data_IF_944817163365
#
_entry.id   IF_944817163365
#
_cell.length_a   1.000
_cell.length_b   1.000
_cell.length_c   1.000
_cell.angle_alpha   90.00
_cell.angle_beta   90.00
_cell.angle_gamma   90.00
#
_symmetry.space_group_name_H-M   'P 1'
#
loop_
_entity.id
_entity.type
_entity.pdbx_description
1 polymer ?
#
# COMPACT_ATOMS: atom_id res chain seq x y z
N UNK A 1 6.67 -25.97 -18.23
CA UNK A 1 8.20 -25.28 -17.97
C UNK A 1 7.86 -24.40 -16.73
N UNK A 2 7.96 -24.16 -15.79
CA UNK A 2 8.33 -24.00 -14.11
C UNK A 2 8.34 -22.87 -14.19
N UNK A 3 7.51 -22.70 -12.78
CA UNK A 3 8.08 -21.72 -12.06
C UNK A 3 7.61 -22.25 -10.53
N UNK A 4 8.74 -22.28 -9.56
CA UNK A 4 8.36 -23.00 -8.26
C UNK A 4 8.45 -21.88 -8.08
N UNK A 5 7.24 -22.09 -6.30
CA UNK A 5 7.10 -21.11 -6.00
C UNK A 5 8.24 -21.29 -4.88
N UNK A 6 9.08 -20.34 -5.13
CA UNK A 6 10.01 -19.92 -3.99
C UNK A 6 9.23 -18.61 -3.19
N UNK A 7 8.52 -19.19 -2.17
CA UNK A 7 7.64 -18.41 -1.40
C UNK A 7 9.17 -18.73 0.04
N UNK A 8 9.60 -17.18 0.02
CA UNK A 8 10.49 -16.81 0.92
C UNK A 8 9.88 -16.89 2.37
N UNK A 9 9.43 -18.34 2.82
CA UNK A 9 9.05 -18.39 3.82
C UNK A 9 10.63 -18.24 4.64
N UNK A 10 11.21 -17.15 4.83
CA UNK A 10 12.62 -16.63 5.56
C UNK A 10 12.24 -15.29 6.39
N UNK A 11 12.28 -14.98 7.47
CA UNK A 11 12.50 -13.66 8.36
C UNK A 11 11.24 -13.47 9.10
N UNK A 12 10.14 -14.14 9.61
CA UNK A 12 9.34 -14.02 10.36
C UNK A 12 9.20 -13.13 11.85
N UNK A 13 10.53 -12.58 11.63
CA UNK A 13 11.04 -11.77 12.81
C UNK A 13 11.85 -10.45 12.46
N UNK A 14 11.93 -10.24 11.21
CA UNK A 14 13.12 -9.10 10.66
C UNK A 14 12.00 -8.09 10.33
N UNK A 15 11.86 -6.84 10.95
CA UNK A 15 11.18 -5.73 10.69
C UNK A 15 11.75 -5.24 9.31
N UNK A 16 11.18 -5.09 8.07
CA UNK A 16 11.69 -4.84 6.69
C UNK A 16 12.45 -3.51 6.99
N UNK A 17 14.23 -3.34 6.52
CA UNK A 17 14.56 -2.06 6.68
C UNK A 17 13.83 -1.38 5.26
N UNK A 18 14.11 0.43 5.88
CA UNK A 18 13.05 1.36 4.96
C UNK A 18 13.88 1.25 3.47
N UNK A 19 14.94 0.84 3.45
CA UNK A 19 15.46 0.93 1.70
C UNK A 19 14.64 -0.73 0.93
N UNK A 20 14.37 -1.99 1.80
CA UNK A 20 13.61 -3.01 1.46
C UNK A 20 12.31 -2.77 0.81
N UNK A 21 11.68 -1.32 1.87
CA UNK A 21 10.06 -1.58 1.94
C UNK A 21 10.13 -0.59 0.66
N UNK A 22 11.20 0.36 0.10
CA UNK A 22 10.73 1.30 -0.56
C UNK A 22 11.30 0.13 -2.10
N UNK A 23 12.27 -0.72 -1.85
CA UNK A 23 12.05 -1.66 -3.05
C UNK A 23 10.78 -2.17 -3.61
N UNK A 24 10.21 -2.57 -2.69
CA UNK A 24 8.87 -3.41 -3.27
C UNK A 24 8.06 -2.72 -3.35
N UNK A 25 7.90 -1.60 -2.66
CA UNK A 25 6.89 -0.14 -2.93
C UNK A 25 6.86 -0.21 -4.63
N UNK A 26 8.20 0.06 -5.34
CA UNK A 26 8.64 0.45 -6.72
C UNK A 26 8.42 -0.88 -7.19
N UNK A 27 8.45 -1.97 -6.72
CA UNK A 27 7.97 -3.24 -7.61
C UNK A 27 6.67 -3.56 -7.58
N UNK A 28 5.71 -2.84 -6.42
CA UNK A 28 4.83 -2.96 -6.04
C UNK A 28 3.59 -2.13 -7.44
N UNK A 29 4.56 -0.65 -7.42
CA UNK A 29 3.98 -0.15 -8.58
C UNK A 29 4.10 -0.72 -10.00
N UNK A 30 5.10 -1.61 -10.59
CA UNK A 30 5.90 -1.55 -11.38
C UNK A 30 4.43 -2.52 -12.14
N UNK A 31 3.96 -3.34 -11.55
CA UNK A 31 2.94 -4.48 -11.21
C UNK A 31 2.27 -4.00 -11.58
N UNK A 32 1.50 -3.22 -10.52
CA UNK A 32 0.23 -2.51 -10.56
C UNK A 32 -0.12 -1.91 -12.15
N UNK A 33 1.10 -1.34 -12.32
CA UNK A 33 1.00 -0.37 -14.16
C UNK A 33 0.78 -1.40 -14.86
N UNK A 34 1.88 -2.28 -14.79
CA UNK A 34 1.69 -3.59 -16.04
C UNK A 34 0.07 -4.62 -15.77
N UNK A 35 -0.08 -4.46 -14.60
CA UNK A 35 -1.74 -5.26 -14.84
C UNK A 35 -2.76 -4.42 -15.34
N UNK A 36 -2.89 -2.87 -15.01
CA UNK A 36 -4.11 -1.80 -14.97
C UNK A 36 -3.85 -1.31 -16.77
N UNK A 37 -4.91 -1.24 -17.46
CA UNK A 37 -5.07 -1.15 -19.14
C UNK A 37 -5.41 0.84 -18.97
N UNK A 38 -5.37 1.55 -17.74
CA UNK A 38 -5.97 2.59 -17.74
C UNK A 38 -5.68 3.20 -16.42
N UNK A 39 -5.76 4.81 -16.06
CA UNK A 39 -5.83 5.06 -14.70
C UNK A 39 -6.84 4.73 -13.50
N UNK A 40 -8.62 4.30 -14.22
CA UNK A 40 -9.21 3.78 -13.69
C UNK A 40 -9.28 2.18 -13.39
N UNK A 41 -8.31 1.39 -14.38
CA UNK A 41 -7.63 0.03 -13.91
C UNK A 41 -6.73 0.29 -12.24
N UNK A 42 -5.89 1.34 -12.44
CA UNK A 42 -5.06 1.55 -11.27
C UNK A 42 -5.74 1.82 -10.02
N UNK A 43 -6.73 2.81 -10.19
CA UNK A 43 -7.62 3.01 -8.92
C UNK A 43 -8.23 1.64 -8.69
N UNK A 44 -9.09 0.72 -9.24
CA UNK A 44 -10.09 -0.56 -8.99
C UNK A 44 -9.08 -1.61 -8.92
N UNK A 45 -7.88 -1.51 -9.45
CA UNK A 45 -6.34 -2.62 -8.56
C UNK A 45 -5.82 -2.23 -7.01
N UNK A 46 -5.70 -1.24 -6.55
CA UNK A 46 -5.35 -0.61 -5.64
C UNK A 46 -6.74 -0.76 -4.45
N UNK A 47 -8.09 -0.33 -4.46
CA UNK A 47 -9.15 -0.47 -3.90
C UNK A 47 -8.87 -2.25 -3.79
N UNK A 48 -9.05 -2.83 -4.37
CA UNK A 48 -9.26 -4.25 -4.41
C UNK A 48 -7.81 -4.78 -3.44
N UNK A 49 -6.77 -4.44 -3.69
CA UNK A 49 -5.47 -4.79 -3.09
C UNK A 49 -5.77 -3.90 -1.27
N UNK A 50 -5.93 -3.02 -1.24
CA UNK A 50 -6.16 -2.51 0.00
C UNK A 50 -7.45 -2.94 0.71
N UNK A 51 -8.60 -3.40 0.12
CA UNK A 51 -9.60 -4.13 1.12
C UNK A 51 -8.68 -5.79 1.17
N UNK A 52 -8.05 -6.16 0.22
CA UNK A 52 -7.53 -7.49 0.75
C UNK A 52 -6.89 -7.08 1.76
N UNK A 53 -5.96 -6.67 1.91
CA UNK A 53 -4.81 -6.33 3.06
C UNK A 53 -5.29 -6.17 4.28
N UNK A 54 -7.02 -4.92 4.51
CA UNK A 54 -7.87 -4.94 5.39
C UNK A 54 -8.25 -6.43 6.42
N UNK A 55 -8.65 -6.87 4.99
CA UNK A 55 -9.47 -8.38 5.22
C UNK A 55 -8.16 -9.16 5.81
N UNK A 56 -7.21 -9.19 5.70
CA UNK A 56 -6.22 -9.93 6.28
C UNK A 56 -5.72 -9.47 7.60
N UNK A 57 -5.77 -8.39 8.03
CA UNK A 57 -5.33 -7.62 8.92
C UNK A 57 -3.99 -7.59 9.02
N UNK A 58 -3.37 -7.34 7.67
CA UNK A 58 -1.79 -7.20 7.63
C UNK A 58 -1.29 -5.65 7.14
N UNK A 59 -0.87 -5.15 8.49
CA UNK A 59 -0.15 -4.15 8.58
C UNK A 59 1.12 -3.91 7.68
N UNK A 60 1.49 -4.48 7.29
CA UNK A 60 2.71 -4.58 6.33
C UNK A 60 2.15 -4.92 4.81
N UNK A 61 1.38 -5.51 4.73
CA UNK A 61 0.21 -5.49 3.05
C UNK A 61 -0.24 -3.75 3.13
N UNK A 62 -1.20 -3.76 3.92
CA UNK A 62 -1.71 -2.20 4.01
C UNK A 62 -0.44 -0.91 3.85
N UNK A 63 0.44 -1.15 4.42
CA UNK A 63 1.70 -0.19 4.60
C UNK A 63 2.18 -0.24 2.99
N UNK A 64 1.84 -1.44 2.67
CA UNK A 64 2.64 -1.65 1.02
C UNK A 64 1.73 -0.96 0.24
N UNK A 65 0.31 -1.37 0.39
CA UNK A 65 -0.23 -0.62 -0.49
C UNK A 65 -0.25 0.60 -0.57
N UNK A 66 -0.65 1.13 0.46
CA UNK A 66 -0.45 2.49 0.35
C UNK A 66 0.63 3.59 0.23
N UNK A 67 2.32 3.00 0.55
CA UNK A 67 3.29 3.40 -0.40
C UNK A 67 2.80 3.67 -1.80
N UNK A 68 2.55 2.38 -2.37
CA UNK A 68 2.21 2.34 -4.14
C UNK A 68 1.35 3.46 -4.51
N UNK A 69 0.18 3.61 -3.56
CA UNK A 69 -0.57 4.02 -4.09
C UNK A 69 -0.41 5.98 -3.52
N UNK A 70 0.95 6.08 -3.07
CA UNK A 70 0.86 7.99 -2.98
C UNK A 70 1.94 7.36 -3.87
N UNK A 71 2.92 6.92 -4.16
CA UNK A 71 4.35 6.66 -5.49
C UNK A 71 3.38 6.74 -6.99
N UNK A 72 1.72 6.40 -7.10
CA UNK A 72 0.90 6.35 -8.12
C UNK A 72 0.15 8.55 -7.84
N UNK A 73 0.32 9.13 -7.37
CA UNK A 73 -0.71 10.46 -6.51
C UNK A 73 -2.09 10.10 -6.51
N UNK A 74 -2.12 8.88 -6.07
CA UNK A 74 -3.59 8.08 -6.26
C UNK A 74 -3.57 7.33 -4.45
N UNK A 75 -4.56 8.53 -3.81
CA UNK A 75 -4.43 8.24 -2.59
C UNK A 75 -6.25 7.53 -1.93
N UNK A 76 -6.36 6.71 -0.97
CA UNK A 76 -7.56 6.90 -0.77
C UNK A 76 -8.63 7.71 0.24
N UNK A 77 -9.52 7.31 0.13
CA UNK A 77 -10.53 8.60 0.95
C UNK A 77 -10.28 8.91 2.70
N UNK A 78 -10.36 10.03 3.28
CA UNK A 78 -9.93 10.37 4.30
C UNK A 78 -9.82 9.84 5.28
N UNK A 79 -11.39 8.81 5.27
CA UNK A 79 -11.70 7.84 6.47
C UNK A 79 -11.06 6.39 6.11
N UNK A 80 -11.12 5.73 5.01
CA UNK A 80 -10.02 4.52 5.07
C UNK A 80 -8.50 4.91 5.41
N UNK A 81 -8.14 6.09 4.75
CA UNK A 81 -6.78 6.53 5.33
C UNK A 81 -6.41 5.93 6.50
N UNK A 82 -7.18 6.96 7.21
CA UNK A 82 -7.15 7.03 8.75
C UNK A 82 -7.51 5.58 9.52
N UNK A 83 -8.57 5.07 9.25
CA UNK A 83 -8.49 3.21 9.10
C UNK A 83 -7.55 2.65 9.75
N UNK A 84 -6.84 2.60 8.21
CA UNK A 84 -5.55 1.84 7.73
C UNK A 84 -4.16 2.55 8.48
N UNK A 85 -4.33 3.66 8.54
CA UNK A 85 -2.94 4.57 9.98
C UNK A 85 -3.23 3.51 11.14
N UNK A 86 -4.61 3.50 12.09
CA UNK A 86 -4.91 3.23 12.60
C UNK A 86 -4.52 1.71 12.83
N UNK A 87 -4.72 0.57 11.99
CA UNK A 87 -4.12 -0.51 11.96
C UNK A 87 -2.56 -0.88 12.01
N UNK A 88 -1.97 0.48 11.36
CA UNK A 88 -0.71 0.06 11.13
C UNK A 88 -0.81 0.27 12.29
N UNK A 89 -0.78 1.38 12.73
CA UNK A 89 0.01 2.00 14.32
C UNK A 89 0.03 0.75 15.92
N UNK A 90 -1.21 0.28 15.17
CA UNK A 90 -1.01 -1.04 16.57
C UNK A 90 0.31 -2.35 16.04
N UNK A 91 0.33 -2.39 15.06
CA UNK A 91 1.67 -3.29 14.30
C UNK A 91 2.73 -2.91 15.04
N UNK A 92 3.20 -2.21 16.02
CA UNK A 92 4.73 -1.84 16.82
C UNK A 92 5.85 -1.59 15.78
N UNK A 93 5.36 -1.69 14.54
CA UNK A 93 6.86 -1.68 13.43
C UNK A 93 6.89 0.27 13.17
N UNK A 94 8.13 0.75 13.60
CA UNK A 94 8.39 2.05 13.00
C UNK A 94 8.61 2.20 11.46
N UNK A 95 9.01 1.42 10.48
CA UNK A 95 9.24 1.58 9.74
C UNK A 95 7.68 1.78 8.75
N UNK A 96 6.97 1.16 9.19
CA UNK A 96 5.68 0.72 8.66
C UNK A 96 5.04 2.36 9.25
N UNK A 97 5.20 2.88 10.49
CA UNK A 97 4.81 4.05 11.06
C UNK A 97 4.81 5.27 10.18
N UNK A 98 6.81 5.39 10.01
CA UNK A 98 7.24 5.80 8.76
C UNK A 98 6.30 6.50 7.81
N UNK A 99 6.70 5.17 7.22
CA UNK A 99 6.07 5.14 5.97
C UNK A 99 3.85 5.70 5.80
N UNK A 100 3.67 5.21 6.55
CA UNK A 100 2.10 6.31 6.68
C UNK A 100 2.07 7.44 6.87
N UNK A 101 3.05 7.69 7.94
CA UNK A 101 3.50 9.04 7.99
C UNK A 101 3.98 10.51 6.79
N UNK A 102 4.38 9.33 5.77
CA UNK A 102 5.10 10.17 4.60
C UNK A 102 3.64 10.45 3.73
N UNK A 103 3.12 8.94 3.57
CA UNK A 103 1.36 8.44 2.85
C UNK A 103 0.58 10.00 2.97
N UNK A 104 0.61 10.07 4.39
CA UNK A 104 -0.11 11.31 5.09
C UNK A 104 -0.11 12.05 4.83
N UNK A 105 1.10 12.80 4.74
CA UNK A 105 2.01 13.89 4.57
C UNK A 105 1.69 14.48 3.12
N UNK A 106 2.02 13.58 2.33
CA UNK A 106 2.03 13.34 0.77
C UNK A 106 0.84 13.93 0.03
N UNK A 107 -0.66 13.12 0.69
CA UNK A 107 -1.93 13.58 0.49
C UNK A 107 -2.13 14.36 1.06
N UNK A 108 -2.24 15.47 2.36
CA UNK A 108 -2.29 16.76 2.66
C UNK A 108 -1.63 17.25 1.49
N UNK A 109 0.05 17.58 1.25
CA UNK A 109 0.43 18.62 0.60
C UNK A 109 -0.34 18.20 -1.20
N UNK A 110 -0.99 17.02 -1.42
CA UNK A 110 -0.60 17.56 -2.64
C UNK A 110 -2.44 17.77 -2.65
N UNK A 111 -3.04 18.23 -2.02
CA UNK A 111 -4.63 19.04 -2.04
C UNK A 111 -5.73 18.70 -2.86
N UNK A 112 -6.19 20.02 -3.33
CA UNK A 112 -7.44 19.00 -4.33
C UNK A 112 -6.46 18.50 -6.02
N UNK A 113 -5.59 18.50 -6.10
CA UNK A 113 -4.90 17.75 -7.17
C UNK A 113 -5.07 16.55 -6.80
N UNK A 114 -4.46 15.77 -6.04
CA UNK A 114 -4.68 14.27 -5.58
C UNK A 114 -5.68 13.90 -6.11
N UNK A 115 -6.06 12.82 -6.51
CA UNK A 115 -6.76 12.10 -7.35
C UNK A 115 -7.01 10.98 -6.28
N UNK A 116 -8.41 10.73 -5.74
CA UNK A 116 -8.71 9.69 -5.08
C UNK A 116 -9.29 8.42 -5.45
N UNK A 117 -9.61 7.19 -4.58
CA UNK A 117 -9.79 5.84 -4.84
C UNK A 117 -10.74 5.43 -3.69
N UNK A 118 -12.07 5.01 -3.83
CA UNK A 118 -12.81 4.37 -3.11
C UNK A 118 -12.66 3.04 -2.59
N UNK A 119 -13.06 2.49 -1.25
CA UNK A 119 -13.32 1.02 -1.38
C UNK A 119 -14.77 0.65 -1.40
N UNK A 120 -15.45 0.26 -2.58
CA UNK A 120 -16.53 -0.05 -2.41
C UNK A 120 -16.93 -1.45 -1.32
N UNK A 121 -17.40 -1.31 -0.69
CA UNK A 121 -17.41 -2.12 0.53
C UNK A 121 -18.43 -2.49 0.04
N UNK A 122 -18.97 -3.90 -0.15
CA UNK A 122 -20.32 -4.59 -0.08
C UNK A 122 -21.31 -4.22 0.38
#
# INVERSE_FOLDING_TARGET
MTTCFSASTAAWGRQPGSSELLHRIRASVARIRVDAANGAGIEGRLSTLLRHALAAGSPFDIALVLGSAAELMLFPEPEVLEQCTAAVQQADQQALRGLVWAVRHRSMRSGKGARRFTLDLP
#
